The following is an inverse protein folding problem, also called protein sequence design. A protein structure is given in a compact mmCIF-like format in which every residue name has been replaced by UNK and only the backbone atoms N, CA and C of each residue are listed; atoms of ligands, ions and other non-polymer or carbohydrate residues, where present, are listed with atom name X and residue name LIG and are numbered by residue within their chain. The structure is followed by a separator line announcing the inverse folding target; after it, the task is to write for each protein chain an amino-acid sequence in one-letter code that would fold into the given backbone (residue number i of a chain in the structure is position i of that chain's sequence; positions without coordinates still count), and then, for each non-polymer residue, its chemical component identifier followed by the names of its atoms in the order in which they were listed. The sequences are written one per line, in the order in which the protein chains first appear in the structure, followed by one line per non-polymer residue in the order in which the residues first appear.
data_IF_335036235951
#
_entry.id   IF_335036235951
#
_cell.length_a   1.000
_cell.length_b   1.000
_cell.length_c   1.000
_cell.angle_alpha   90.00
_cell.angle_beta   90.00
_cell.angle_gamma   90.00
#
_symmetry.space_group_name_H-M   'P 1'
#
loop_
_entity.id
_entity.type
_entity.pdbx_description
1 polymer ?
#
# COMPACT_ATOMS: atom_id res chain seq x y z
N UNK A 1 22.22 -17.02 -9.72
CA UNK A 1 20.94 -16.85 -10.42
C UNK A 1 19.77 -15.72 -9.71
N UNK A 2 19.36 -14.50 -10.16
CA UNK A 2 18.30 -14.11 -10.01
C UNK A 2 16.86 -14.17 -9.76
N UNK A 3 16.21 -14.51 -8.49
CA UNK A 3 14.98 -15.07 -8.12
C UNK A 3 13.99 -14.17 -8.77
N UNK A 4 13.36 -14.40 -9.26
CA UNK A 4 12.00 -13.34 -10.23
C UNK A 4 10.59 -13.66 -9.04
N UNK A 5 10.01 -12.53 -8.70
CA UNK A 5 8.99 -12.20 -7.89
C UNK A 5 8.03 -12.23 -9.23
N UNK A 6 6.79 -12.11 -8.81
CA UNK A 6 5.37 -11.93 -9.56
C UNK A 6 5.15 -10.02 -8.48
N UNK A 7 4.77 -8.81 -8.69
CA UNK A 7 4.37 -8.07 -7.96
C UNK A 7 3.01 -7.80 -8.32
N UNK A 8 1.43 -8.46 -7.82
CA UNK A 8 0.51 -8.03 -7.96
C UNK A 8 -0.03 -6.64 -7.84
N UNK A 9 0.26 -5.91 -8.79
CA UNK A 9 -0.21 -4.85 -8.41
C UNK A 9 -0.08 -4.00 -9.64
N UNK A 10 -1.22 -2.80 -10.78
CA UNK A 10 -0.84 -2.32 -11.58
C UNK A 10 -0.72 -0.72 -10.98
N UNK A 11 -0.64 -0.54 -9.47
CA UNK A 11 -0.33 0.93 -9.58
C UNK A 11 1.13 1.57 -9.48
N UNK A 12 1.15 2.22 -10.54
CA UNK A 12 2.67 2.63 -10.84
C UNK A 12 3.46 3.51 -9.59
N UNK A 13 2.41 3.73 -8.58
CA UNK A 13 3.40 4.37 -7.26
C UNK A 13 3.76 3.46 -6.61
N UNK A 14 3.09 2.25 -6.22
CA UNK A 14 3.30 0.98 -5.35
C UNK A 14 4.70 0.30 -5.98
N UNK A 15 4.60 -0.03 -7.07
CA UNK A 15 5.58 -0.87 -8.30
C UNK A 15 6.98 0.08 -8.04
N UNK A 16 7.07 1.55 -8.41
CA UNK A 16 8.24 1.93 -8.24
C UNK A 16 8.66 2.53 -6.60
N UNK A 17 7.56 2.20 -5.61
CA UNK A 17 7.96 2.17 -4.46
C UNK A 17 9.01 0.84 -3.70
N UNK A 18 8.34 0.03 -4.49
CA UNK A 18 8.54 -1.48 -4.07
C UNK A 18 10.39 -1.86 -4.81
N UNK A 19 10.43 -1.59 -6.21
CA UNK A 19 11.41 -1.33 -6.80
C UNK A 19 12.81 -0.94 -6.31
N UNK A 20 12.14 0.79 -5.94
CA UNK A 20 13.62 1.59 -4.85
C UNK A 20 14.01 0.87 -3.58
N UNK A 21 13.08 0.01 -3.13
CA UNK A 21 13.49 -0.52 -1.98
C UNK A 21 14.39 -2.15 -1.89
N UNK A 22 13.83 -2.72 -3.16
CA UNK A 22 14.57 -3.56 -3.65
C UNK A 22 15.67 -3.78 -4.04
N UNK A 23 16.00 -2.41 -4.77
CA UNK A 23 17.18 -2.19 -5.75
C UNK A 23 18.55 -3.49 -5.53
N UNK A 24 18.69 -2.98 -3.95
CA UNK A 24 20.11 -4.04 -3.35
C UNK A 24 20.04 -5.23 -3.18
N UNK A 25 18.96 -5.60 -3.24
CA UNK A 25 18.38 -7.17 -3.55
C UNK A 25 18.76 -7.50 -4.50
N UNK A 26 19.11 -8.94 -4.79
CA UNK A 26 19.30 -9.94 -5.72
C UNK A 26 17.85 -10.65 -6.23
N UNK A 27 16.76 -9.38 -6.09
CA UNK A 27 15.56 -10.03 -6.56
C UNK A 27 14.92 -9.49 -7.90
N UNK A 28 14.36 -9.88 -8.74
CA UNK A 28 14.14 -9.20 -10.30
C UNK A 28 12.16 -9.14 -9.41
N UNK A 29 11.94 -7.86 -9.27
CA UNK A 29 10.39 -7.88 -9.36
C UNK A 29 9.62 -7.43 -10.75
N UNK A 30 8.78 -8.37 -10.91
CA UNK A 30 7.97 -8.13 -12.14
C UNK A 30 6.79 -7.12 -12.34
N UNK A 31 5.98 -6.56 -12.57
CA UNK A 31 4.79 -6.64 -12.64
C UNK A 31 4.06 -7.25 -13.05
N UNK A 32 2.66 -7.62 -12.20
CA UNK A 32 1.80 -8.56 -12.86
C UNK A 32 1.12 -7.81 -14.83
N UNK A 33 1.16 -7.04 -14.70
CA UNK A 33 0.54 -6.28 -16.39
C UNK A 33 1.40 -7.19 -16.96
N UNK A 34 3.22 -7.00 -16.87
CA UNK A 34 4.21 -7.51 -18.00
C UNK A 34 3.85 -9.01 -18.18
N UNK A 35 3.62 -9.71 -17.24
CA UNK A 35 3.02 -11.41 -17.42
C UNK A 35 1.79 -11.77 -17.69
N UNK A 36 0.77 -10.69 -18.21
CA UNK A 36 -0.75 -10.60 -18.74
C UNK A 36 -1.30 -11.25 -17.40
N UNK A 37 -1.35 -10.68 -15.99
CA UNK A 37 -2.13 -11.10 -14.99
C UNK A 37 -2.75 -9.91 -14.86
N UNK A 38 -4.04 -10.35 -15.28
CA UNK A 38 -5.23 -8.99 -15.31
C UNK A 38 -5.73 -9.02 -13.00
N UNK A 39 -6.09 -7.94 -13.00
CA UNK A 39 -6.89 -7.91 -11.67
C UNK A 39 -7.96 -8.02 -11.79
N UNK A 40 -7.58 -8.34 -10.33
CA UNK A 40 -9.17 -9.05 -9.49
C UNK A 40 -9.75 -8.77 -8.60
N UNK A 41 -10.86 -8.34 -8.47
CA UNK A 41 -11.74 -7.72 -7.94
C UNK A 41 -11.15 -8.02 -6.11
N UNK A 42 -11.57 -6.78 -5.10
CA UNK A 42 -10.94 -6.96 -3.77
C UNK A 42 -11.96 -7.04 -3.21
N UNK A 43 -13.11 -8.15 -3.01
CA UNK A 43 -14.27 -8.78 -2.67
C UNK A 43 -14.27 -9.14 -1.06
N UNK A 44 -12.80 -9.47 -0.40
CA UNK A 44 -12.69 -10.10 0.80
C UNK A 44 -12.98 -8.44 1.89
N UNK A 45 -13.30 -8.86 2.98
CA UNK A 45 -13.14 -8.41 4.56
C UNK A 45 -12.27 -7.04 4.68
N UNK A 46 -10.95 -8.09 5.00
CA UNK A 46 -9.66 -7.10 5.17
C UNK A 46 -8.64 -7.06 4.36
N UNK A 47 -7.91 -6.03 4.30
CA UNK A 47 -6.26 -6.34 4.18
C UNK A 47 -5.65 -7.29 3.69
N UNK A 48 -5.33 -8.66 4.74
CA UNK A 48 -4.76 -9.53 4.88
C UNK A 48 -5.07 -10.43 3.47
N UNK A 49 -6.89 -10.96 3.85
CA UNK A 49 -7.44 -11.57 2.60
C UNK A 49 -7.34 -11.18 1.29
N UNK A 50 -8.05 -9.46 0.75
CA UNK A 50 -7.43 -9.03 0.26
C UNK A 50 -5.67 -9.19 -1.16
N UNK A 51 -4.75 -8.97 0.06
CA UNK A 51 -3.26 -9.20 -0.27
C UNK A 51 -3.40 -10.64 -0.94
N UNK A 52 -3.83 -11.83 -0.10
CA UNK A 52 -3.53 -12.96 -0.02
C UNK A 52 -4.34 -13.70 -1.30
N UNK A 53 -5.78 -12.94 -1.75
CA UNK A 53 -6.02 -12.97 -3.02
C UNK A 53 -5.47 -13.05 -3.86
N UNK A 54 -4.17 -11.65 -4.08
CA UNK A 54 -4.16 -10.89 -5.20
C UNK A 54 -2.40 -12.10 -5.47
N UNK A 55 -2.02 -11.92 -4.43
CA UNK A 55 -0.73 -13.26 -4.69
C UNK A 55 -1.30 -14.65 -5.29
N UNK A 56 -2.33 -15.43 -4.64
CA UNK A 56 -2.86 -16.30 -4.98
C UNK A 56 -3.39 -16.66 -6.49
N UNK A 57 -3.77 -15.50 -7.03
CA UNK A 57 -4.07 -15.03 -8.70
C UNK A 57 -2.89 -15.09 -9.06
N UNK A 58 -1.99 -14.18 -8.71
CA UNK A 58 -0.38 -14.28 -9.65
C UNK A 58 0.30 -15.20 -9.54
N UNK A 59 -0.14 -16.15 -8.60
CA UNK A 59 1.41 -17.56 -8.75
C UNK A 59 0.41 -18.17 -9.44
N UNK A 60 -1.31 -18.24 -9.18
CA UNK A 60 -1.61 -19.42 -10.03
C UNK A 60 -1.67 -19.12 -11.99
N UNK A 61 -1.50 -17.85 -12.35
CA UNK A 61 -1.68 -17.76 -13.43
C UNK A 61 0.12 -17.68 -14.15
N UNK A 62 0.92 -17.22 -13.18
CA UNK A 62 2.24 -17.15 -13.38
C UNK A 62 3.12 -18.57 -13.11
N UNK A 63 2.88 -19.12 -12.30
CA UNK A 63 3.77 -20.66 -11.71
C UNK A 63 5.08 -19.34 -11.22
N UNK A 64 5.08 -18.72 -10.17
CA UNK A 64 5.66 -17.77 -9.97
C UNK A 64 5.92 -16.86 -8.90
N UNK A 65 6.75 -17.50 -7.45
CA UNK A 65 6.67 -16.57 -6.54
C UNK A 65 5.09 -15.13 -6.58
N UNK A 66 5.30 -14.99 -5.37
CA UNK A 66 4.27 -13.40 -5.44
C UNK A 66 4.17 -12.61 -4.92
N UNK A 67 4.38 -11.77 -4.51
CA UNK A 67 4.30 -10.51 -3.45
C UNK A 67 3.13 -9.73 -4.29
N UNK A 68 1.82 -9.50 -3.11
CA UNK A 68 0.87 -8.54 -3.37
C UNK A 68 1.10 -7.55 -1.97
N UNK A 69 0.26 -6.19 -2.25
CA UNK A 69 0.26 -5.42 -0.96
C UNK A 69 -1.37 -5.57 -1.08
N UNK A 70 -2.27 -4.99 -0.18
CA UNK A 70 -3.23 -4.35 -0.22
C UNK A 70 -2.81 -2.98 1.20
N UNK A 71 -3.62 -1.99 0.57
CA UNK A 71 -3.35 -1.14 1.88
C UNK A 71 -4.19 0.04 1.50
N UNK A 72 -4.49 0.78 2.94
CA UNK A 72 -5.29 1.71 2.66
C UNK A 72 -5.26 3.07 4.16
N UNK A 73 -5.83 4.24 4.16
CA UNK A 73 -6.01 4.86 4.84
C UNK A 73 -7.19 4.95 5.94
N UNK A 74 -7.27 5.00 7.17
CA UNK A 74 -7.88 4.47 8.24
C UNK A 74 -8.01 5.72 9.07
N UNK A 75 -9.12 6.62 9.20
CA UNK A 75 -9.04 7.68 10.04
C UNK A 75 -9.81 7.28 11.55
N UNK A 76 -9.56 8.23 12.19
CA UNK A 76 -10.48 7.37 13.53
C UNK A 76 -11.47 7.91 13.51
N UNK A 77 -11.69 8.92 13.37
CA UNK A 77 -12.86 9.70 13.40
C UNK A 77 -14.45 9.43 12.79
N UNK A 78 -13.85 8.66 11.39
CA UNK A 78 -14.74 7.78 10.38
C UNK A 78 -14.85 6.68 10.99
N UNK A 79 -14.48 5.88 12.05
CA UNK A 79 -14.32 4.99 12.50
C UNK A 79 -13.72 3.33 11.58
N UNK A 80 -12.45 4.14 10.60
CA UNK A 80 -11.43 3.21 10.06
C UNK A 80 -11.48 3.46 8.50
N UNK A 81 -12.48 3.90 8.10
CA UNK A 81 -13.35 4.53 6.71
C UNK A 81 -12.00 5.51 6.37
N UNK A 82 -11.33 5.56 4.97
CA UNK A 82 -12.24 4.95 4.09
C UNK A 82 -11.98 3.13 3.94
N UNK A 83 -10.43 2.92 4.65
CA UNK A 83 -10.14 1.69 4.90
C UNK A 83 -9.59 0.93 3.74
N UNK A 84 -9.87 -0.31 3.54
CA UNK A 84 -10.31 -1.01 2.37
C UNK A 84 -10.89 -0.43 1.03
N UNK A 85 -11.69 0.50 0.94
CA UNK A 85 -12.48 1.15 0.19
C UNK A 85 -11.12 2.49 -0.05
N UNK A 86 -10.36 2.79 0.00
CA UNK A 86 -9.46 3.70 -0.21
C UNK A 86 -9.51 3.83 -1.69
N UNK A 87 -8.65 3.13 -1.99
CA UNK A 87 -9.09 3.19 -4.05
C UNK A 87 -10.17 3.99 -4.09
N UNK A 88 -11.67 3.61 -4.19
CA UNK A 88 -12.77 3.50 -4.67
C UNK A 88 -13.78 4.44 -3.54
N UNK A 89 -13.59 5.11 -2.44
CA UNK A 89 -13.78 5.65 -1.63
C UNK A 89 -15.15 6.56 -1.91
N UNK A 90 -14.91 7.65 -2.98
CA UNK A 90 -15.68 7.89 -3.50
C UNK A 90 -16.53 7.66 -5.03
N UNK A 91 -16.35 5.48 -4.98
CA UNK A 91 -16.81 5.35 -5.97
C UNK A 91 -16.23 4.59 -6.75
N UNK A 92 -16.26 3.50 -7.76
CA UNK A 92 -15.71 2.65 -8.11
C UNK A 92 -14.83 3.17 -9.43
N UNK A 93 -15.32 4.46 -9.69
CA UNK A 93 -14.36 4.80 -11.23
C UNK A 93 -13.50 6.58 -10.49
N UNK A 94 -13.62 6.54 -9.15
CA UNK A 94 -13.04 7.89 -8.26
C UNK A 94 -11.76 8.06 -8.48
N UNK A 95 -11.15 9.31 -9.01
CA UNK A 95 -10.23 9.42 -9.24
C UNK A 95 -9.60 10.23 -7.46
N UNK A 96 -8.01 10.02 -7.43
CA UNK A 96 -7.65 10.01 -5.97
C UNK A 96 -8.19 11.68 -5.54
N UNK A 97 -8.32 12.99 -6.37
CA UNK A 97 -8.76 13.68 -5.82
C UNK A 97 -10.24 13.66 -5.64
N UNK A 98 -11.20 12.90 -6.01
CA UNK A 98 -12.43 12.55 -5.73
C UNK A 98 -12.48 11.86 -4.19
N UNK A 99 -11.47 10.66 -3.99
CA UNK A 99 -11.79 10.43 -3.00
C UNK A 99 -11.19 11.36 -1.76
N UNK A 100 -9.94 12.44 -2.00
CA UNK A 100 -9.76 13.42 -1.09
C UNK A 100 -10.51 14.13 -0.69
N UNK A 101 -11.55 14.57 -2.05
CA UNK A 101 -12.45 15.57 -2.05
C UNK A 101 -13.80 15.13 -0.74
N UNK A 102 -14.38 13.73 -1.03
CA UNK A 102 -15.19 12.99 -0.05
C UNK A 102 -14.39 13.31 0.76
N UNK A 103 -13.55 12.65 1.46
CA UNK A 103 -12.54 12.78 2.77
C UNK A 103 -12.66 14.04 3.69
N UNK A 104 -12.44 15.19 3.13
CA UNK A 104 -12.17 16.60 3.53
C UNK A 104 -13.94 17.04 4.10
N UNK A 105 -14.85 17.15 2.92
CA UNK A 105 -16.15 17.18 2.94
C UNK A 105 -16.71 16.30 4.38
N UNK A 106 -16.51 15.03 4.59
CA UNK A 106 -16.86 13.93 5.49
C UNK A 106 -16.20 14.94 7.44
N UNK A 107 -15.07 15.40 6.91
CA UNK A 107 -14.27 15.81 8.01
C UNK A 107 -14.48 16.98 8.33
N UNK A 108 -15.12 17.79 7.50
CA UNK A 108 -15.46 19.59 7.77
C UNK A 108 -15.75 19.87 9.05
N UNK A 109 -16.59 19.19 9.86
CA UNK A 109 -17.02 19.66 11.33
C UNK A 109 -15.92 18.47 12.57
N UNK A 110 -14.99 18.45 11.75
CA UNK A 110 -14.18 17.54 12.59
C UNK A 110 -13.24 18.51 13.07
N UNK A 111 -12.56 18.86 14.40
CA UNK A 111 -11.39 19.49 14.78
C UNK A 111 -10.37 18.72 14.48
N UNK A 112 -9.02 19.75 14.29
CA UNK A 112 -8.12 19.15 13.56
C UNK A 112 -7.50 18.14 14.50
N UNK A 113 -7.06 18.53 16.30
CA UNK A 113 -7.17 17.64 16.38
C UNK A 113 -7.23 15.98 16.89
N UNK A 114 -8.91 16.00 16.76
CA UNK A 114 -9.46 14.72 16.34
C UNK A 114 -9.72 14.11 14.66
N UNK A 115 -8.91 14.80 14.03
CA UNK A 115 -8.43 13.92 12.46
C UNK A 115 -6.97 13.11 12.40
N UNK A 116 -6.92 12.24 13.56
CA UNK A 116 -6.19 11.27 13.59
C UNK A 116 -6.43 10.05 12.30
N UNK A 117 -5.04 10.12 11.40
CA UNK A 117 -4.97 8.82 10.77
C UNK A 117 -4.07 7.59 10.66
N UNK A 118 -4.10 7.12 10.61
CA UNK A 118 -2.89 5.90 9.70
C UNK A 118 -3.12 5.33 8.71
N UNK A 119 -2.09 5.55 7.52
CA UNK A 119 -2.11 4.89 6.49
C UNK A 119 -1.55 2.93 7.42
N UNK A 120 -2.40 2.03 6.26
CA UNK A 120 -2.36 0.47 6.68
C UNK A 120 -1.54 -0.14 5.73
N UNK A 121 -0.70 -0.96 5.95
CA UNK A 121 -0.02 -1.84 4.27
C UNK A 121 0.25 -3.09 4.60
N UNK A 122 -0.46 -4.07 4.07
CA UNK A 122 -0.27 -5.40 4.19
C UNK A 122 0.57 -5.98 2.95
N UNK A 123 1.67 -6.62 3.01
CA UNK A 123 2.38 -7.08 2.14
C UNK A 123 2.24 -9.15 2.56
N UNK A 124 1.89 -9.27 1.47
CA UNK A 124 1.91 -10.75 1.40
C UNK A 124 3.16 -11.32 0.40
N UNK A 125 3.68 -12.66 1.07
CA UNK A 125 4.37 -13.29 -0.09
C UNK A 125 4.27 -14.57 -0.27
N UNK A 126 3.59 -15.38 -1.06
CA UNK A 126 3.33 -16.62 -1.68
C UNK A 126 4.64 -17.28 -2.12
N UNK A 127 5.43 -18.41 -1.81
CA UNK A 127 6.42 -19.17 -3.06
C UNK A 127 5.70 -19.80 -3.87
N UNK A 128 4.38 -20.49 -4.06
CA UNK A 128 3.44 -21.01 -4.76
C UNK A 128 2.07 -21.04 -4.14
N UNK A 129 1.01 -20.99 -5.42
CA UNK A 129 -0.26 -20.91 -5.41
C UNK A 129 -0.80 -21.78 -3.82
N UNK A 130 -0.54 -23.18 -3.49
CA UNK A 130 -1.08 -23.94 -2.39
C UNK A 130 -0.04 -23.89 -1.24
N UNK A 131 1.27 -22.58 -1.11
CA UNK A 131 2.05 -22.35 -0.01
C UNK A 131 0.99 -21.79 1.21
N UNK A 132 1.05 -23.21 2.71
CA UNK A 132 0.37 -23.26 3.88
C UNK A 132 0.57 -22.29 4.92
N UNK A 133 2.36 -21.58 4.51
CA UNK A 133 2.58 -20.52 5.21
C UNK A 133 2.94 -19.46 4.87
N UNK A 134 2.04 -18.38 4.37
CA UNK A 134 2.49 -17.50 3.53
C UNK A 134 3.05 -16.21 4.50
N UNK A 135 4.55 -15.74 3.89
CA UNK A 135 5.12 -14.25 4.95
C UNK A 135 3.99 -13.27 4.76
N UNK A 136 3.38 -13.24 6.02
CA UNK A 136 2.80 -11.95 5.89
C UNK A 136 3.04 -10.58 6.83
N UNK A 137 3.66 -9.68 6.56
CA UNK A 137 4.65 -8.37 7.00
C UNK A 137 3.22 -7.14 6.81
N UNK A 138 3.01 -6.66 7.81
CA UNK A 138 2.35 -5.93 8.26
C UNK A 138 3.47 -4.27 8.33
N UNK A 139 2.78 -3.13 8.22
CA UNK A 139 2.97 -1.77 8.07
C UNK A 139 2.54 -0.67 8.70
N UNK A 140 2.60 0.18 9.66
CA UNK A 140 1.24 1.73 9.77
C UNK A 140 2.76 2.42 9.47
N UNK A 141 1.42 3.82 9.09
CA UNK A 141 2.48 4.92 9.41
C UNK A 141 1.59 6.15 9.64
N UNK A 142 1.51 6.81 11.05
CA UNK A 142 0.71 7.21 11.72
C UNK A 142 0.51 8.43 11.60
N UNK A 143 -0.16 9.60 11.47
CA UNK A 143 -0.65 10.92 10.83
C UNK A 143 -1.95 11.48 11.02
N UNK A 144 -2.06 12.91 10.71
CA UNK A 144 -3.32 13.54 10.77
C UNK A 144 -3.61 13.86 9.40
N UNK A 145 -5.05 13.58 9.33
CA UNK A 145 -5.74 14.68 7.87
C UNK A 145 -5.60 16.07 7.93
N UNK A 146 -4.94 16.80 7.21
CA UNK A 146 -4.78 17.96 6.97
C UNK A 146 -6.27 18.66 6.34
N UNK A 147 -7.04 19.86 6.63
CA UNK A 147 -7.98 20.67 6.28
C UNK A 147 -7.70 20.84 4.52
N UNK A 148 -6.87 21.04 4.28
CA UNK A 148 -6.52 21.08 2.97
C UNK A 148 -5.44 20.45 2.30
N UNK A 149 -5.10 20.08 0.53
CA UNK A 149 -3.93 19.93 0.39
C UNK A 149 -2.34 20.32 0.27
N UNK A 150 -1.42 20.10 0.75
CA UNK A 150 -0.09 20.40 0.92
C UNK A 150 0.90 19.59 -0.41
N UNK A 151 1.32 20.02 -0.88
CA UNK A 151 2.12 18.77 -1.87
C UNK A 151 1.99 18.51 -3.13
N UNK A 152 2.74 18.26 -4.00
CA UNK A 152 2.49 17.56 -5.17
C UNK A 152 3.02 15.89 -5.43
N UNK A 153 3.80 15.58 -4.69
CA UNK A 153 4.08 14.20 -5.10
C UNK A 153 3.42 13.65 -4.62
N UNK A 154 4.01 12.04 -4.69
CA UNK A 154 3.04 10.77 -4.43
C UNK A 154 1.73 10.50 -5.03
N UNK A 155 1.25 9.81 -4.83
CA UNK A 155 -0.31 9.57 -4.87
C UNK A 155 -1.29 9.21 -3.73
N UNK A 156 -2.57 9.03 -4.55
CA UNK A 156 -4.14 8.80 -3.07
C UNK A 156 -3.89 10.02 -2.33
N UNK A 157 -3.69 9.59 -1.10
CA UNK A 157 -3.96 10.74 -0.24
C UNK A 157 -2.97 11.53 0.50
N UNK A 158 -1.91 10.94 -0.16
CA UNK A 158 -0.30 11.65 0.32
C UNK A 158 -0.73 13.16 0.72
N UNK A 159 -1.13 14.68 -0.23
CA UNK A 159 -1.45 15.78 -0.34
C UNK A 159 -2.31 16.24 1.25
N UNK A 160 -3.19 15.26 1.58
CA UNK A 160 -3.79 15.44 3.02
C UNK A 160 -3.18 14.68 4.23
N UNK A 161 -2.21 13.51 4.09
CA UNK A 161 -1.63 12.89 4.71
C UNK A 161 -0.34 13.90 5.55
N UNK A 162 -0.70 14.11 6.61
CA UNK A 162 0.15 14.72 7.60
C UNK A 162 1.13 13.97 8.80
N UNK A 163 2.41 13.80 8.62
CA UNK A 163 3.23 13.24 9.27
C UNK A 163 3.88 14.15 10.38
N UNK A 164 3.61 14.26 11.94
CA UNK A 164 3.92 15.19 12.79
C UNK A 164 5.39 15.09 13.08
N UNK A 165 5.82 14.60 12.72
CA UNK A 165 7.58 14.22 13.12
C UNK A 165 8.15 14.43 11.78
N UNK A 166 8.14 14.37 10.89
CA UNK A 166 8.52 14.74 9.74
C UNK A 166 8.33 16.24 9.47
N UNK A 167 6.96 16.89 9.83
CA UNK A 167 6.64 18.53 10.16
C UNK A 167 5.77 18.33 8.24
N UNK A 168 5.73 17.58 8.00
CA UNK A 168 5.53 17.82 6.27
C UNK A 168 4.38 16.97 6.25
N UNK A 169 3.60 17.16 5.00
CA UNK A 169 3.05 16.18 3.90
C UNK A 169 3.22 14.83 3.54
N UNK A 170 2.46 13.86 3.37
CA UNK A 170 3.42 13.00 2.59
C UNK A 170 3.84 13.53 1.33
N UNK A 171 3.07 13.72 0.70
CA UNK A 171 2.92 14.51 -0.99
C UNK A 171 4.39 15.60 -0.94
N UNK A 172 5.15 16.30 0.56
CA UNK A 172 6.37 16.94 0.07
C UNK A 172 7.64 16.22 0.15
N UNK A 173 7.72 14.91 1.10
CA UNK A 173 8.86 13.97 0.79
C UNK A 173 9.25 13.75 -0.27
N UNK A 174 10.24 13.64 -0.63
CA UNK A 174 11.51 12.64 -1.40
C UNK A 174 10.26 10.97 -0.86
N UNK A 175 10.51 10.28 -2.06
CA UNK A 175 11.15 8.78 -2.38
C UNK A 175 11.51 8.49 -1.11
N UNK A 176 12.89 8.16 -0.99
CA UNK A 176 13.69 8.02 0.08
C UNK A 176 13.09 8.35 1.17
N UNK A 177 13.11 9.58 1.65
CA UNK A 177 12.37 9.91 2.88
C UNK A 177 11.15 9.41 3.52
N UNK A 178 10.19 8.97 2.58
CA UNK A 178 8.68 8.41 2.22
C UNK A 178 8.95 7.06 2.50
N UNK A 179 9.55 6.05 1.85
CA UNK A 179 9.96 4.91 1.88
C UNK A 179 10.58 4.58 3.42
N UNK A 180 11.95 5.23 3.72
CA UNK A 180 12.07 5.04 5.42
C UNK A 180 10.95 5.26 6.39
N UNK A 181 9.68 5.93 6.13
CA UNK A 181 8.76 5.95 7.32
C UNK A 181 7.12 5.56 6.63
N UNK A 182 7.35 5.25 5.76
CA UNK A 182 5.91 4.60 5.03
C UNK A 182 5.44 4.12 5.74
N UNK A 183 4.35 3.35 5.80
CA UNK A 183 3.84 2.26 6.45
C UNK A 183 4.26 0.96 5.51
N UNK A 184 4.08 1.00 3.85
CA UNK A 184 4.72 0.14 2.48
C UNK A 184 6.45 -0.04 3.21
N UNK A 185 7.00 0.94 3.38
CA UNK A 185 8.51 0.50 3.72
C UNK A 185 8.82 0.12 4.94
N UNK A 186 7.36 -0.02 5.97
CA UNK A 186 7.49 -0.60 7.12
C UNK A 186 7.52 -2.20 6.76
N UNK A 187 6.48 -2.19 6.11
CA UNK A 187 5.89 -3.80 5.67
C UNK A 187 7.17 -4.13 4.87
N UNK A 188 7.98 -3.41 3.98
CA UNK A 188 8.73 -4.39 3.34
C UNK A 188 9.62 -3.98 4.20
N UNK A 189 10.48 -3.56 4.66
CA UNK A 189 11.95 -3.95 5.90
C UNK A 189 11.42 -5.45 6.36
N UNK A 190 10.78 -5.70 7.09
CA UNK A 190 9.96 -6.89 7.59
C UNK A 190 9.97 -8.14 6.50
N UNK A 191 9.32 -7.96 5.61
CA UNK A 191 9.36 -8.63 4.47
C UNK A 191 10.34 -9.35 3.70
N UNK A 192 11.57 -8.50 3.65
CA UNK A 192 12.87 -8.79 3.57
C UNK A 192 14.24 -9.43 4.54
N UNK A 193 13.40 -9.20 5.65
CA UNK A 193 14.03 -9.75 7.11
C UNK A 193 13.78 -11.50 6.88
N UNK A 194 12.36 -10.95 7.05
CA UNK A 194 11.71 -12.47 6.94
C UNK A 194 12.83 -13.71 5.70
N UNK A 195 12.40 -12.84 4.41
CA UNK A 195 13.03 -13.51 3.10
C UNK A 195 14.10 -14.13 3.43
N UNK A 196 15.40 -12.93 3.94
CA UNK A 196 16.47 -13.92 4.00
C UNK A 196 16.88 -14.26 5.12
N UNK A 197 15.96 -15.17 5.74
CA UNK A 197 15.72 -15.87 6.78
C UNK A 197 15.87 -17.53 6.12
N UNK A 198 14.87 -17.54 4.76
CA UNK A 198 14.13 -18.36 4.40
C UNK A 198 14.61 -19.18 3.11
N UNK A 199 15.70 -17.63 2.29
CA UNK A 199 16.42 -18.08 1.48
C UNK A 199 17.85 -18.71 1.47
#
# INVERSE_FOLDING_TARGET
MHESFVFASNNSGKILELQTLLQDFNVKIIPQAALGVNEIPETAATFIENALLKARHACEITGLPAIADDSGLQVNALHGAPGIYSARYAGPNATPQDNIKKLLAELSNIASEKRKARFYCVLVFLRHVKDPAPLICEGTWEGIILPEQLGNSGFGYDPVFWDPIKKASAAQLSITEKNACSHRGHALKLLISKLARTL
#
